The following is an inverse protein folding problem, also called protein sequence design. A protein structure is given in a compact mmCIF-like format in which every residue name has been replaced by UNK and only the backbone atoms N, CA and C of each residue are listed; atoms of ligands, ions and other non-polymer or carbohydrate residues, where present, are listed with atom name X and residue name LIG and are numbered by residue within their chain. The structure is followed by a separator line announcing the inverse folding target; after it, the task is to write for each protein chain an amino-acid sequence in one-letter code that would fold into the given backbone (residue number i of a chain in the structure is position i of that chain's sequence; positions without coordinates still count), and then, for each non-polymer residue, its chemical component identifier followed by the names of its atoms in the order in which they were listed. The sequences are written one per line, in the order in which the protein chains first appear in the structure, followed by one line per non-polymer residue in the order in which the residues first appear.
data_IF_709069185014
#
_entry.id   IF_709069185014
#
_cell.length_a   1.000
_cell.length_b   1.000
_cell.length_c   1.000
_cell.angle_alpha   90.00
_cell.angle_beta   90.00
_cell.angle_gamma   90.00
#
_symmetry.space_group_name_H-M   'P 1'
#
loop_
_entity.id
_entity.type
_entity.pdbx_description
1 polymer ?
#
# COMPACT_ATOMS: atom_id res chain seq x y z
N UNK A 1 -13.23 -31.47 -2.34
CA UNK A 1 -13.01 -29.37 -3.13
C UNK A 1 -11.43 -29.36 -2.55
N UNK A 2 -11.19 -29.96 -3.89
CA UNK A 2 -9.38 -29.66 -4.38
C UNK A 2 -9.17 -28.09 -4.35
N UNK A 3 -8.35 -28.05 -3.48
CA UNK A 3 -7.28 -26.92 -3.52
C UNK A 3 -7.76 -25.36 -3.80
N UNK A 4 -8.50 -24.89 -2.96
CA UNK A 4 -7.97 -23.42 -2.48
C UNK A 4 -6.75 -22.84 -3.02
N UNK A 5 -6.36 -22.97 -4.06
CA UNK A 5 -5.77 -21.99 -4.69
C UNK A 5 -4.86 -21.16 -4.35
N UNK A 6 -3.09 -21.84 -3.95
CA UNK A 6 -2.54 -21.44 -3.02
C UNK A 6 -2.53 -20.14 -2.21
N UNK A 7 -3.32 -19.75 -1.12
CA UNK A 7 -3.71 -18.54 -0.89
C UNK A 7 -2.41 -17.14 -1.14
N UNK A 8 -2.77 -16.26 -1.36
CA UNK A 8 -1.76 -15.42 -1.99
C UNK A 8 -0.24 -15.32 -0.26
N UNK A 9 0.83 -15.37 -0.50
CA UNK A 9 1.57 -15.32 1.07
C UNK A 9 1.23 -13.32 1.69
N UNK A 10 1.29 -13.13 2.96
CA UNK A 10 0.78 -12.44 3.55
C UNK A 10 1.97 -11.12 3.31
N UNK A 11 1.68 -9.98 3.15
CA UNK A 11 2.35 -8.78 2.64
C UNK A 11 3.52 -8.47 4.25
N UNK A 12 4.72 -8.55 3.66
CA UNK A 12 5.92 -8.15 4.77
C UNK A 12 5.65 -6.42 4.83
N UNK A 13 5.10 -5.66 5.98
CA UNK A 13 5.33 -4.12 6.05
C UNK A 13 6.65 -4.18 6.51
N UNK A 14 7.37 -4.89 7.92
CA UNK A 14 8.46 -4.39 8.23
C UNK A 14 9.54 -4.25 6.93
N UNK A 15 11.06 -3.35 7.15
CA UNK A 15 11.67 -2.87 6.25
C UNK A 15 12.70 -3.90 6.29
N UNK A 16 12.87 -4.55 4.68
CA UNK A 16 13.74 -5.65 4.59
C UNK A 16 14.89 -4.97 3.60
N UNK A 17 15.58 -5.66 2.75
CA UNK A 17 16.17 -5.15 1.29
C UNK A 17 15.18 -4.52 0.07
N UNK A 18 14.15 -3.91 0.01
CA UNK A 18 13.07 -3.65 -0.77
C UNK A 18 12.09 -2.49 -0.11
N UNK A 19 11.70 -1.91 -0.96
CA UNK A 19 10.68 -0.44 -1.18
C UNK A 19 9.38 -1.40 -0.76
N UNK A 20 8.69 -1.11 0.01
CA UNK A 20 7.45 -0.99 0.65
C UNK A 20 6.26 -0.73 -0.63
N UNK A 21 6.67 0.30 -1.24
CA UNK A 21 6.36 0.35 -2.41
C UNK A 21 5.86 -0.68 -3.76
N UNK A 22 6.93 -0.98 -4.10
CA UNK A 22 7.31 -2.09 -4.74
C UNK A 22 6.65 -3.36 -4.74
N UNK A 23 7.06 -3.67 -3.08
CA UNK A 23 6.34 -5.21 -2.22
C UNK A 23 5.11 -4.86 -2.59
N UNK A 24 4.11 -3.99 -2.46
CA UNK A 24 2.81 -3.63 -2.44
C UNK A 24 2.42 -3.97 -3.98
N UNK A 25 3.04 -2.52 -4.40
CA UNK A 25 2.47 -3.02 -6.09
C UNK A 25 2.33 -4.91 -6.68
N UNK A 26 3.42 -5.87 -6.64
CA UNK A 26 3.42 -6.94 -6.77
C UNK A 26 2.64 -7.93 -5.74
N UNK A 27 2.65 -7.48 -4.59
CA UNK A 27 1.63 -8.32 -3.90
C UNK A 27 0.20 -7.97 -4.33
N UNK A 28 -0.47 -6.74 -4.47
CA UNK A 28 -1.71 -6.07 -5.17
C UNK A 28 -2.10 -7.02 -6.35
N UNK A 29 -1.51 -6.91 -7.19
CA UNK A 29 -1.44 -7.86 -8.20
C UNK A 29 -1.86 -8.98 -8.01
N UNK A 30 -0.99 -9.81 -7.08
CA UNK A 30 -1.20 -11.35 -7.26
C UNK A 30 -2.78 -11.46 -6.20
N UNK A 31 -3.71 -10.61 -5.55
CA UNK A 31 -4.56 -10.24 -4.34
C UNK A 31 -5.52 -10.63 -5.47
N UNK A 32 -5.34 -9.37 -6.78
CA UNK A 32 -6.43 -9.64 -7.55
C UNK A 32 -7.12 -10.35 -7.99
N UNK A 33 -5.52 -11.13 -8.62
CA UNK A 33 -5.85 -12.30 -9.40
C UNK A 33 -6.43 -13.42 -8.39
N UNK A 34 -6.10 -13.58 -7.75
CA UNK A 34 -6.62 -14.37 -6.64
C UNK A 34 -7.98 -14.34 -6.34
N UNK A 35 -8.31 -13.08 -6.54
CA UNK A 35 -10.15 -12.51 -6.07
C UNK A 35 -10.49 -12.87 -7.46
N UNK A 36 -10.03 -12.44 -8.32
CA UNK A 36 -10.75 -12.75 -10.28
C UNK A 36 -11.48 -14.08 -10.40
N UNK A 37 -10.24 -15.03 -9.53
CA UNK A 37 -10.10 -16.38 -10.11
C UNK A 37 -10.78 -17.46 -9.07
N UNK A 38 -10.91 -17.13 -7.85
CA UNK A 38 -11.33 -17.63 -6.84
C UNK A 38 -12.52 -17.09 -6.41
N UNK A 39 -12.54 -15.96 -6.33
CA UNK A 39 -13.92 -15.30 -5.76
C UNK A 39 -14.71 -14.01 -6.63
N UNK A 40 -14.94 -14.98 -7.62
CA UNK A 40 -16.06 -14.25 -8.75
C UNK A 40 -17.49 -13.96 -8.43
N UNK A 41 -18.02 -15.30 -7.31
CA UNK A 41 -19.26 -15.01 -7.15
C UNK A 41 -19.79 -14.64 -5.84
N UNK A 42 -18.39 -14.19 -5.15
CA UNK A 42 -18.15 -13.53 -3.62
C UNK A 42 -19.06 -11.98 -3.01
N UNK A 43 -19.44 -12.02 -2.61
CA UNK A 43 -19.97 -10.06 -2.24
C UNK A 43 -18.77 -9.46 -1.74
N UNK A 44 -18.98 -8.24 -2.23
CA UNK A 44 -18.15 -7.13 -1.64
C UNK A 44 -17.52 -7.19 0.01
N UNK A 45 -18.27 -7.60 0.48
CA UNK A 45 -17.88 -7.58 1.90
C UNK A 45 -17.03 -9.12 1.93
N UNK A 46 -17.19 -10.00 1.80
CA UNK A 46 -16.57 -11.53 1.79
C UNK A 46 -14.90 -11.29 0.98
N UNK A 47 -15.19 -10.31 0.19
CA UNK A 47 -13.50 -9.78 -0.91
C UNK A 47 -12.89 -9.07 0.42
N UNK A 48 -13.80 -7.90 1.03
CA UNK A 48 -13.12 -7.16 2.11
C UNK A 48 -12.60 -8.54 3.03
N UNK A 49 -13.16 -9.03 3.71
CA UNK A 49 -13.03 -10.07 4.26
C UNK A 49 -11.69 -10.42 3.99
N UNK A 50 -11.75 -11.47 2.87
CA UNK A 50 -10.81 -12.45 2.36
C UNK A 50 -9.39 -11.13 2.09
N UNK A 51 -9.30 -10.45 1.72
CA UNK A 51 -8.31 -9.35 1.34
C UNK A 51 -7.60 -9.16 3.26
N UNK A 52 -8.36 -8.68 4.15
CA UNK A 52 -8.00 -8.58 5.53
C UNK A 52 -7.55 -10.02 6.23
N UNK A 53 -7.85 -10.88 5.39
CA UNK A 53 -7.29 -12.01 5.87
C UNK A 53 -5.92 -12.40 5.20
N UNK A 54 -5.65 -12.33 3.82
CA UNK A 54 -4.41 -12.63 3.38
C UNK A 54 -3.34 -11.14 3.65
N UNK A 55 -3.44 -10.28 3.80
CA UNK A 55 -2.93 -8.70 4.22
C UNK A 55 -1.90 -9.46 5.58
N UNK A 56 -2.72 -10.24 6.58
CA UNK A 56 -2.33 -10.79 7.50
C UNK A 56 -2.27 -9.56 8.80
N UNK A 57 -1.61 -10.11 9.95
CA UNK A 57 -1.79 -9.37 10.85
C UNK A 57 -1.55 -8.04 11.02
N UNK A 58 -0.27 -7.51 10.68
CA UNK A 58 0.23 -6.11 10.67
C UNK A 58 -0.69 -5.21 9.80
N UNK A 59 -1.30 -5.98 8.55
CA UNK A 59 -2.12 -5.26 7.74
C UNK A 59 -3.63 -5.00 8.23
N UNK A 60 -4.07 -5.74 9.22
CA UNK A 60 -5.08 -5.44 10.07
C UNK A 60 -5.12 -4.23 11.13
N UNK A 61 -3.63 -4.32 11.74
CA UNK A 61 -3.47 -3.07 12.63
C UNK A 61 -3.31 -2.04 12.09
N UNK A 62 -2.95 -1.78 11.12
CA UNK A 62 -3.01 -0.39 9.57
C UNK A 62 -4.55 -0.21 9.78
N UNK A 63 -5.29 -1.10 9.01
CA UNK A 63 -6.75 -1.40 8.78
C UNK A 63 -7.31 -0.93 9.98
N UNK A 64 -6.96 -0.59 10.79
CA UNK A 64 -7.39 -0.12 12.18
C UNK A 64 -7.40 0.79 12.82
N UNK A 65 -6.35 1.50 11.89
CA UNK A 65 -6.51 3.10 12.18
C UNK A 65 -6.60 3.78 10.97
N UNK A 66 -7.93 3.36 9.49
CA UNK A 66 -8.56 4.04 8.46
C UNK A 66 -9.67 4.23 8.59
N UNK A 67 -10.01 5.61 8.52
CA UNK A 67 -11.04 6.33 8.31
C UNK A 67 -11.45 5.49 7.52
N UNK A 68 -13.12 5.14 7.24
CA UNK A 68 -14.23 4.93 6.41
C UNK A 68 -15.64 5.78 5.92
N UNK A 69 -15.70 6.18 5.08
CA UNK A 69 -17.50 6.80 4.82
C UNK A 69 -18.38 5.66 5.50
N UNK A 70 -19.47 5.83 5.77
CA UNK A 70 -20.34 5.14 5.24
C UNK A 70 -20.76 4.50 4.31
N UNK A 71 -20.55 5.10 2.81
CA UNK A 71 -20.30 4.37 1.84
C UNK A 71 -19.43 3.81 0.95
N UNK A 72 -18.31 3.77 1.97
CA UNK A 72 -17.26 3.26 1.16
C UNK A 72 -17.23 1.85 2.23
N UNK A 73 -17.77 1.53 3.31
CA UNK A 73 -17.55 0.46 4.45
C UNK A 73 -17.69 -1.12 3.48
N UNK A 74 -17.50 -2.09 3.26
CA UNK A 74 -17.50 -3.29 2.86
C UNK A 74 -17.29 -3.10 1.03
N UNK A 75 -16.56 -2.16 0.58
CA UNK A 75 -15.71 -1.82 -0.79
C UNK A 75 -14.90 -2.45 -1.21
N UNK A 76 -14.46 -3.07 -1.65
CA UNK A 76 -13.19 -3.56 -1.84
C UNK A 76 -11.94 -2.38 -2.30
N UNK A 77 -12.83 -1.38 -3.21
CA UNK A 77 -12.00 -0.80 -4.15
C UNK A 77 -11.68 0.42 -3.20
N UNK A 78 -12.86 1.38 -2.13
CA UNK A 78 -11.64 1.80 -1.19
C UNK A 78 -11.08 1.64 -0.44
N UNK A 79 -11.11 0.50 0.52
CA UNK A 79 -9.91 -0.56 1.36
C UNK A 79 -9.00 -0.57 0.48
N UNK A 80 -8.61 -1.04 -0.76
CA UNK A 80 -7.57 -0.98 -1.68
C UNK A 80 -6.78 0.40 -1.69
N UNK A 81 -7.62 1.46 -1.84
CA UNK A 81 -6.69 2.67 -2.07
C UNK A 81 -6.36 3.22 -0.91
N UNK A 82 -7.60 2.88 0.11
CA UNK A 82 -6.33 3.45 1.47
C UNK A 82 -5.05 2.61 1.83
N UNK A 83 -5.33 1.48 1.47
CA UNK A 83 -3.69 0.97 1.87
C UNK A 83 -2.40 0.82 0.71
N UNK A 84 -3.25 1.05 -0.60
CA UNK A 84 -2.36 1.92 -1.72
C UNK A 84 -1.48 3.29 -0.99
N UNK A 85 -2.36 4.01 -0.59
CA UNK A 85 -1.95 5.49 -0.14
C UNK A 85 -0.86 5.45 0.77
N UNK A 86 -1.15 4.50 1.51
CA UNK A 86 -0.83 3.97 3.02
C UNK A 86 0.29 3.49 2.85
N UNK A 87 1.04 2.11 1.86
CA UNK A 87 2.26 2.03 1.03
C UNK A 87 2.96 2.33 -0.19
N UNK A 88 1.86 3.44 -1.16
CA UNK A 88 2.71 4.44 -2.09
C UNK A 88 2.71 5.75 -1.19
N UNK A 89 2.79 6.64 -0.23
CA UNK A 89 2.60 7.63 0.35
C UNK A 89 3.19 8.47 -0.69
N UNK A 90 1.89 9.33 -1.44
CA UNK A 90 2.15 10.07 -2.41
C UNK A 90 2.86 10.83 -2.13
N UNK A 91 4.25 11.29 -2.84
CA UNK A 91 5.66 12.49 -2.27
C UNK A 91 5.03 13.51 -1.83
N UNK A 92 5.12 13.14 -0.85
CA UNK A 92 4.60 14.97 0.53
C UNK A 92 4.96 15.55 -0.33
N UNK A 93 4.96 17.04 -1.51
CA UNK A 93 5.38 18.44 -1.29
C UNK A 93 6.10 18.78 -0.28
N UNK A 94 5.42 18.59 1.12
CA UNK A 94 5.90 19.21 2.42
C UNK A 94 7.44 18.61 2.42
N UNK A 95 7.13 17.41 2.40
CA UNK A 95 8.56 16.71 2.64
C UNK A 95 9.98 17.29 1.77
N UNK A 96 9.33 17.05 0.57
CA UNK A 96 10.47 17.84 -0.70
C UNK A 96 10.66 19.12 -0.31
N UNK A 97 9.53 20.16 -0.50
CA UNK A 97 9.88 21.49 0.27
C UNK A 97 10.96 21.50 1.46
N UNK A 98 10.08 20.60 2.78
CA UNK A 98 11.49 20.61 3.80
C UNK A 98 12.94 20.36 3.33
N UNK A 99 13.01 19.39 2.78
CA UNK A 99 14.32 18.79 2.19
C UNK A 99 15.08 20.21 1.44
N UNK A 100 13.87 20.48 0.58
CA UNK A 100 14.97 21.89 -0.42
C UNK A 100 15.01 22.91 0.13
N UNK A 101 14.05 23.38 1.32
CA UNK A 101 14.41 24.44 2.38
C UNK A 101 15.26 24.61 2.88
N UNK A 102 15.74 22.83 3.23
CA UNK A 102 16.90 22.53 4.47
C UNK A 102 18.51 22.30 3.69
N UNK A 103 18.17 22.51 2.81
CA UNK A 103 20.02 22.24 1.45
C UNK A 103 19.95 23.71 2.05
N UNK A 104 21.41 23.41 2.28
CA UNK A 104 22.55 24.64 2.69
C UNK A 104 23.52 24.48 1.69
N UNK A 105 24.15 25.11 0.75
CA UNK A 105 25.44 25.50 0.11
C UNK A 105 26.38 24.98 0.33
N UNK A 106 26.90 24.32 0.06
CA UNK A 106 28.17 23.64 0.53
C UNK A 106 29.26 24.83 0.17
N UNK A 107 30.48 24.73 1.10
CA UNK A 107 31.32 25.34 0.90
C UNK A 107 32.39 25.36 0.01
N UNK A 108 31.69 24.60 -1.13
CA UNK A 108 32.83 23.96 -2.35
C UNK A 108 31.54 23.85 -3.12
N UNK A 109 30.21 24.32 -2.94
CA UNK A 109 29.18 23.98 -4.46
C UNK A 109 29.34 25.42 -5.21
N UNK A 110 29.69 25.39 -6.11
CA UNK A 110 29.10 26.39 -6.80
C UNK A 110 27.69 26.60 -7.11
N UNK A 111 27.25 27.94 -7.68
CA UNK A 111 26.03 28.22 -7.25
C UNK A 111 25.48 27.58 -8.21
N UNK A 112 25.90 27.23 -9.56
CA UNK A 112 25.04 26.47 -10.52
C UNK A 112 24.69 25.38 -10.08
N UNK A 113 25.68 24.42 -9.28
CA UNK A 113 25.24 23.06 -8.49
C UNK A 113 24.42 23.03 -7.76
N UNK A 114 23.84 24.41 -7.35
CA UNK A 114 23.26 24.30 -6.07
C UNK A 114 21.37 24.66 -6.41
N UNK A 115 21.91 25.80 -7.53
CA UNK A 115 20.45 25.89 -8.60
C UNK A 115 19.53 24.58 -9.55
N UNK A 116 20.45 23.54 -9.94
CA UNK A 116 19.77 22.37 -10.53
C UNK A 116 19.39 21.27 -9.74
#
# INVERSE_FOLDING_TARGET
MDKLRQTPAELQFVPGDGDLSERWKRWIQTVNLYMDVCMKDASEKERCSAFLYIIGQDGRDIHNTFDFETSEVDKIKPLIQKFEDYCIPKQNTTIQRYKFNKRVQGETESVDQYVT
#
